data_IF_074702607253
#
_entry.id   IF_074702607253
#
_cell.length_a   1.000
_cell.length_b   1.000
_cell.length_c   1.000
_cell.angle_alpha   90.00
_cell.angle_beta   90.00
_cell.angle_gamma   90.00
#
_symmetry.space_group_name_H-M   'P 1'
#
loop_
_entity.id
_entity.type
_entity.pdbx_description
1 polymer ?
#
# COMPACT_ATOMS: atom_id res chain seq x y z
N UNK A 1 17.73 29.28 5.93
CA UNK A 1 18.03 28.18 5.62
C UNK A 1 16.63 27.59 4.62
N UNK A 2 15.89 27.30 3.73
CA UNK A 2 15.07 26.41 3.05
C UNK A 2 14.80 25.62 3.42
N UNK A 3 13.47 25.05 4.06
CA UNK A 3 13.38 23.39 4.54
C UNK A 3 12.94 22.62 2.59
N UNK A 4 13.02 21.45 2.03
CA UNK A 4 12.11 21.23 0.68
C UNK A 4 11.07 20.61 1.29
N UNK A 5 10.22 21.26 0.81
CA UNK A 5 8.63 20.81 0.93
C UNK A 5 8.21 19.08 0.02
N UNK A 6 8.41 18.31 1.21
CA UNK A 6 7.22 17.20 0.57
C UNK A 6 6.18 17.16 -0.08
N UNK A 7 6.13 17.03 -1.44
CA UNK A 7 4.82 17.17 -1.91
C UNK A 7 4.06 15.73 -1.80
N UNK A 8 3.37 16.31 -1.16
CA UNK A 8 1.92 15.15 -1.54
C UNK A 8 1.56 14.52 -2.86
N UNK A 9 1.55 13.53 -2.96
CA UNK A 9 1.01 12.88 -4.26
C UNK A 9 -0.49 13.19 -4.38
N UNK A 10 -0.25 14.11 -5.65
CA UNK A 10 -1.66 14.75 -5.62
C UNK A 10 -2.63 14.20 -6.86
N UNK A 11 -4.11 13.98 -6.63
CA UNK A 11 -5.17 13.46 -7.87
C UNK A 11 -4.06 14.29 -9.05
N UNK A 12 -3.94 14.86 -9.43
CA UNK A 12 -3.47 15.56 -10.48
C UNK A 12 -1.85 14.77 -10.85
N UNK A 13 -1.20 14.57 -10.27
CA UNK A 13 -0.43 13.80 -10.55
C UNK A 13 -0.56 12.31 -10.86
N UNK A 14 -1.75 11.57 -9.96
CA UNK A 14 -1.71 10.37 -10.06
C UNK A 14 -2.34 10.32 -11.51
N UNK A 15 -3.23 11.08 -12.05
CA UNK A 15 -4.15 11.45 -13.25
C UNK A 15 -2.91 11.11 -14.37
N UNK A 16 -1.91 12.25 -13.95
CA UNK A 16 -1.01 12.29 -15.63
C UNK A 16 -0.14 11.12 -15.12
N UNK A 17 0.60 10.30 -14.35
CA UNK A 17 1.13 9.04 -13.76
C UNK A 17 0.21 7.73 -15.27
N UNK A 18 -0.92 7.71 -14.37
CA UNK A 18 -2.30 7.00 -14.88
C UNK A 18 -2.14 7.54 -16.50
N UNK A 19 -2.25 8.67 -16.89
CA UNK A 19 -2.34 9.14 -18.34
C UNK A 19 -0.92 8.88 -19.30
N UNK A 20 -0.16 8.93 -18.30
CA UNK A 20 1.37 8.24 -18.81
C UNK A 20 1.28 7.16 -19.39
N UNK A 21 1.06 6.54 -18.25
CA UNK A 21 0.98 4.65 -18.21
C UNK A 21 -0.26 4.45 -19.25
N UNK A 22 -1.17 5.27 -19.27
CA UNK A 22 -2.01 4.49 -20.50
C UNK A 22 -1.91 4.82 -21.76
N UNK A 23 -0.97 5.91 -21.66
CA UNK A 23 -0.63 6.80 -22.89
C UNK A 23 0.56 7.36 -22.98
N UNK A 24 1.37 6.34 -23.56
CA UNK A 24 2.85 6.88 -23.72
C UNK A 24 3.21 7.91 -24.99
N UNK A 25 2.36 7.78 -25.98
CA UNK A 25 2.59 8.77 -26.75
C UNK A 25 1.65 10.24 -26.85
N UNK A 26 1.06 10.40 -25.61
CA UNK A 26 0.29 11.26 -25.81
C UNK A 26 -0.97 11.77 -26.66
N UNK A 27 -1.41 10.56 -27.34
CA UNK A 27 -2.09 11.02 -28.18
C UNK A 27 -3.40 11.36 -27.58
N UNK A 28 -4.26 12.47 -27.46
CA UNK A 28 -5.40 12.69 -27.25
C UNK A 28 -6.49 11.77 -28.02
N UNK A 29 -6.97 10.37 -27.04
CA UNK A 29 -8.49 10.07 -27.24
C UNK A 29 -9.55 10.64 -27.20
N UNK A 30 -9.86 12.17 -27.94
CA UNK A 30 -10.62 12.82 -28.01
C UNK A 30 -11.38 12.41 -30.18
N UNK A 31 -12.33 11.99 -29.80
CA UNK A 31 -12.95 11.96 -31.01
C UNK A 31 -12.90 10.74 -31.97
N UNK A 32 -13.20 9.56 -31.19
CA UNK A 32 -13.68 8.17 -32.31
C UNK A 32 -15.22 8.38 -32.31
N UNK A 33 -15.60 9.30 -32.88
CA UNK A 33 -16.75 9.23 -33.69
C UNK A 33 -16.76 9.66 -34.82
N UNK A 34 -16.10 9.16 -36.11
CA UNK A 34 -16.21 9.71 -37.30
C UNK A 34 -17.47 10.11 -37.67
N UNK A 35 -17.11 11.57 -38.32
CA UNK A 35 -18.99 12.23 -38.50
C UNK A 35 -19.35 11.18 -39.99
N UNK A 36 -20.79 10.49 -39.61
CA UNK A 36 -21.23 9.76 -40.75
C UNK A 36 -21.65 11.14 -41.90
N UNK A 37 -21.32 10.38 -42.54
CA UNK A 37 -21.30 11.47 -44.36
C UNK A 37 -23.18 11.16 -44.69
N UNK A 38 -23.48 11.92 -44.88
CA UNK A 38 -24.74 11.86 -45.57
C UNK A 38 -25.03 10.95 -46.85
N UNK A 39 -25.43 10.12 -46.80
CA UNK A 39 -25.85 9.10 -47.94
C UNK A 39 -25.02 7.41 -47.96
N UNK A 40 -24.16 7.39 -46.83
CA UNK A 40 -23.82 5.74 -46.84
C UNK A 40 -24.66 5.09 -46.09
N UNK A 41 -25.37 4.25 -46.21
CA UNK A 41 -26.47 3.16 -45.64
C UNK A 41 -26.16 2.97 -44.49
N UNK A 42 -26.67 2.66 -43.40
CA UNK A 42 -26.41 2.37 -42.31
C UNK A 42 -25.54 1.36 -41.81
N UNK A 43 -24.29 1.30 -41.06
CA UNK A 43 -23.34 0.64 -40.80
C UNK A 43 -24.14 -0.99 -41.08
N UNK A 44 -23.47 -1.80 -40.99
CA UNK A 44 -23.66 -3.49 -40.85
C UNK A 44 -23.43 -3.48 -39.41
N UNK A 45 -24.07 -3.79 -38.49
CA UNK A 45 -24.14 -3.42 -36.79
C UNK A 45 -22.82 -4.25 -36.61
N UNK A 46 -22.35 -4.50 -35.77
CA UNK A 46 -21.24 -5.01 -34.59
C UNK A 46 -21.31 -6.41 -35.43
N UNK A 47 -20.04 -7.01 -36.08
CA UNK A 47 -20.28 -8.29 -36.18
C UNK A 47 -20.99 -9.65 -35.08
N UNK A 48 -21.59 -9.86 -35.49
CA UNK A 48 -22.66 -10.74 -34.73
C UNK A 48 -21.87 -12.10 -34.32
N UNK A 49 -21.70 -12.00 -32.96
CA UNK A 49 -20.97 -12.94 -32.24
C UNK A 49 -21.00 -14.60 -32.73
N UNK A 50 -21.98 -14.64 -32.81
CA UNK A 50 -22.32 -16.01 -33.84
C UNK A 50 -21.91 -16.25 -35.06
N UNK A 51 -21.62 -15.17 -35.94
CA UNK A 51 -20.90 -14.87 -36.91
C UNK A 51 -19.35 -15.29 -37.02
N UNK A 52 -19.17 -14.97 -35.82
CA UNK A 52 -17.48 -15.32 -35.55
C UNK A 52 -17.26 -16.66 -35.71
N UNK A 53 -18.18 -17.60 -34.96
CA UNK A 53 -18.35 -18.51 -34.65
C UNK A 53 -18.87 -19.72 -35.95
N UNK A 54 -19.11 -19.03 -36.99
CA UNK A 54 -19.16 -19.38 -38.24
C UNK A 54 -18.26 -19.93 -39.22
N UNK A 55 -16.82 -19.44 -38.65
CA UNK A 55 -15.65 -19.94 -39.51
C UNK A 55 -14.64 -20.41 -38.33
N UNK A 56 -15.27 -21.55 -37.36
CA UNK A 56 -14.31 -22.40 -36.63
C UNK A 56 -13.19 -23.35 -37.97
N UNK A 57 -12.55 -23.13 -38.34
CA UNK A 57 -11.26 -23.80 -38.64
C UNK A 57 -10.41 -23.65 -37.45
N UNK A 58 -10.25 -25.00 -36.71
CA UNK A 58 -9.25 -25.41 -35.52
C UNK A 58 -8.08 -24.85 -35.51
N UNK A 59 -7.27 -24.41 -36.65
CA UNK A 59 -6.03 -23.53 -36.80
C UNK A 59 -5.82 -22.09 -36.33
N UNK A 60 -7.41 -21.13 -36.33
CA UNK A 60 -7.79 -20.01 -36.05
C UNK A 60 -7.92 -20.04 -34.96
N UNK A 61 -8.90 -21.13 -34.17
CA UNK A 61 -9.09 -21.11 -32.91
C UNK A 61 -7.76 -21.60 -31.97
N UNK A 62 -6.74 -21.86 -32.58
CA UNK A 62 -5.15 -22.14 -31.86
C UNK A 62 -4.56 -21.18 -31.68
N UNK A 63 -4.80 -19.91 -33.06
CA UNK A 63 -4.08 -18.96 -32.97
C UNK A 63 -4.56 -17.66 -31.79
N UNK A 64 -5.89 -17.72 -31.99
CA UNK A 64 -6.68 -16.98 -30.75
C UNK A 64 -6.40 -17.10 -29.76
N UNK A 65 -6.27 -18.50 -29.17
CA UNK A 65 -5.44 -18.86 -28.11
C UNK A 65 -4.36 -18.36 -27.59
N UNK A 66 -3.26 -18.87 -28.65
CA UNK A 66 -2.00 -18.18 -28.57
C UNK A 66 -1.80 -16.72 -28.29
N UNK A 67 -3.14 -15.71 -28.93
CA UNK A 67 -2.89 -14.45 -28.92
C UNK A 67 -3.31 -14.09 -27.63
N UNK A 68 -3.99 -14.84 -27.12
CA UNK A 68 -5.16 -14.54 -25.87
C UNK A 68 -4.24 -15.28 -24.71
N UNK A 69 -3.45 -15.78 -24.84
CA UNK A 69 -2.05 -16.29 -23.79
C UNK A 69 -0.91 -15.44 -23.57
N UNK A 70 -0.79 -14.54 -24.37
CA UNK A 70 0.19 -13.72 -24.40
C UNK A 70 -0.18 -12.38 -23.95
N UNK A 71 -1.76 -11.97 -24.38
CA UNK A 71 -2.53 -10.78 -22.98
C UNK A 71 -2.48 -11.41 -21.83
N UNK A 72 -3.18 -12.42 -21.32
CA UNK A 72 -2.88 -13.16 -20.11
C UNK A 72 -1.64 -13.11 -19.57
N UNK A 73 -0.50 -12.89 -19.97
CA UNK A 73 1.00 -13.14 -19.51
C UNK A 73 1.28 -11.79 -19.05
N UNK A 74 0.64 -10.64 -20.34
CA UNK A 74 1.12 -9.45 -19.87
C UNK A 74 0.13 -8.88 -18.71
N UNK A 75 -0.81 -9.10 -18.71
CA UNK A 75 -2.39 -8.49 -17.74
C UNK A 75 -1.50 -9.25 -16.09
N UNK A 76 -1.26 -10.31 -16.07
CA UNK A 76 -0.73 -10.63 -15.07
C UNK A 76 0.91 -10.20 -14.63
N UNK A 77 1.70 -9.71 -15.51
CA UNK A 77 2.58 -8.82 -15.16
C UNK A 77 2.33 -7.54 -14.67
N UNK A 78 1.74 -6.82 -15.51
CA UNK A 78 0.77 -5.07 -14.89
C UNK A 78 0.32 -5.55 -13.40
N UNK A 79 -0.50 -6.71 -13.25
CA UNK A 79 -1.07 -6.97 -11.26
C UNK A 79 0.41 -7.03 -10.93
N UNK A 80 1.19 -8.26 -10.87
CA UNK A 80 2.35 -8.23 -10.24
C UNK A 80 2.70 -6.60 -9.81
N UNK A 81 3.08 -5.82 -11.04
CA UNK A 81 3.63 -4.60 -10.66
C UNK A 81 2.60 -3.35 -9.61
N UNK A 82 1.25 -3.59 -10.19
CA UNK A 82 0.25 -3.48 -8.67
C UNK A 82 0.71 -3.17 -7.73
N UNK A 83 0.63 -4.84 -6.83
CA UNK A 83 0.65 -5.50 -6.06
C UNK A 83 2.11 -5.09 -5.33
N UNK A 84 2.70 -4.74 -5.99
CA UNK A 84 4.58 -4.51 -5.62
C UNK A 84 3.85 -2.83 -5.01
N UNK A 85 3.81 -2.30 -5.81
CA UNK A 85 3.36 -0.94 -5.61
C UNK A 85 2.78 -0.81 -4.37
N UNK A 86 1.41 -1.52 -4.35
CA UNK A 86 0.68 -1.23 -2.95
C UNK A 86 1.26 -1.56 -2.07
N UNK A 87 2.19 -2.83 -1.80
CA UNK A 87 3.10 -3.34 -0.54
C UNK A 87 4.10 -2.33 -0.33
N UNK A 88 4.45 -1.40 -1.16
CA UNK A 88 5.51 -0.92 -0.77
C UNK A 88 5.07 0.50 -0.47
N UNK A 89 4.10 1.32 -0.85
CA UNK A 89 3.26 2.25 0.01
C UNK A 89 3.06 1.65 0.95
N UNK A 90 2.33 0.34 1.31
CA UNK A 90 1.50 -0.39 3.02
C UNK A 90 3.21 -0.13 3.47
N UNK A 91 4.30 -0.32 3.11
CA UNK A 91 5.27 0.14 4.31
C UNK A 91 5.84 1.09 4.47
N UNK A 92 5.56 2.13 3.07
CA UNK A 92 5.80 3.90 3.81
C UNK A 92 5.02 4.16 4.65
N UNK A 93 3.56 3.65 4.61
CA UNK A 93 2.35 4.03 5.83
C UNK A 93 2.82 3.87 6.95
N UNK A 94 3.41 2.33 7.00
CA UNK A 94 3.71 1.58 8.44
C UNK A 94 4.77 2.45 9.06
N UNK A 95 5.72 2.56 8.48
CA UNK A 95 7.07 3.35 8.52
C UNK A 95 6.63 4.83 9.06
N UNK A 96 5.67 5.29 8.29
CA UNK A 96 5.69 7.16 8.73
C UNK A 96 4.42 6.97 10.23
N UNK A 97 3.75 5.91 10.62
CA UNK A 97 3.04 5.73 11.47
C UNK A 97 4.17 5.43 12.58
N UNK A 98 5.36 4.35 12.75
CA UNK A 98 5.81 4.19 13.36
C UNK A 98 7.05 5.28 13.80
N UNK A 99 7.45 6.23 13.12
CA UNK A 99 8.26 7.24 13.27
C UNK A 99 7.17 8.04 13.85
N UNK A 100 6.10 8.94 13.55
CA UNK A 100 5.33 9.32 14.52
C UNK A 100 4.92 8.68 15.47
N UNK A 101 4.11 7.72 15.98
CA UNK A 101 4.65 7.23 17.74
C UNK A 101 6.03 7.69 17.89
N UNK A 102 6.78 7.44 17.59
CA UNK A 102 8.06 7.33 18.42
C UNK A 102 8.29 9.34 18.81
N UNK A 103 7.89 9.99 18.17
CA UNK A 103 7.73 11.14 17.67
C UNK A 103 7.51 12.46 19.11
N UNK A 104 5.87 11.47 18.90
CA UNK A 104 5.06 11.52 20.61
C UNK A 104 5.39 11.30 22.09
N UNK A 105 6.19 9.77 21.84
CA UNK A 105 7.11 9.16 23.11
C UNK A 105 7.69 9.72 23.17
N UNK A 106 8.52 10.77 22.11
CA UNK A 106 10.03 11.51 22.41
C UNK A 106 9.32 13.10 23.24
N UNK A 107 8.00 13.38 23.07
CA UNK A 107 7.62 14.96 23.23
C UNK A 107 6.49 14.41 24.34
N UNK A 108 6.42 13.19 25.25
CA UNK A 108 5.70 13.32 26.42
C UNK A 108 6.57 13.35 27.23
N UNK A 109 6.43 14.23 28.61
CA UNK A 109 7.21 14.38 29.36
C UNK A 109 7.50 12.94 30.26
N UNK A 110 8.97 12.94 30.81
CA UNK A 110 9.04 11.92 31.72
C UNK A 110 7.78 11.73 32.76
N UNK A 111 7.03 10.74 32.61
CA UNK A 111 5.99 10.51 33.58
C UNK A 111 6.78 10.54 34.77
N UNK A 112 6.11 11.75 35.64
CA UNK A 112 6.66 11.43 37.22
C UNK A 112 6.45 10.28 37.55
N UNK A 113 7.42 9.69 37.65
CA UNK A 113 7.62 8.23 38.70
C UNK A 113 6.47 7.97 39.84
N UNK A 114 5.40 7.72 40.30
CA UNK A 114 4.69 7.66 41.26
C UNK A 114 5.85 7.69 42.61
N UNK A 115 5.63 9.02 43.03
CA UNK A 115 6.52 9.55 43.92
C UNK A 115 6.10 8.15 45.08
N UNK A 116 6.75 7.70 45.12
CA UNK A 116 7.18 6.68 46.67
C UNK A 116 7.42 7.75 47.46
N UNK A 117 6.22 8.27 48.16
CA UNK A 117 6.28 9.18 49.43
C UNK A 117 7.11 8.53 50.72
N UNK A 118 8.27 8.80 50.62
CA UNK A 118 9.01 8.32 51.76
C UNK A 118 8.34 9.30 52.74
N UNK A 119 7.80 8.70 53.30
CA UNK A 119 7.68 9.01 54.70
C UNK A 119 8.45 8.63 55.86
N UNK A 120 9.63 8.99 56.03
CA UNK A 120 10.20 9.16 57.58
C UNK A 120 11.24 9.96 57.65
N UNK A 121 11.79 10.94 58.83
CA UNK A 121 11.94 10.72 60.20
C UNK A 121 11.11 11.59 60.85
N UNK A 122 10.29 10.91 61.92
CA UNK A 122 10.56 11.72 63.63
C UNK A 122 10.40 10.32 64.20
N UNK A 123 11.31 11.14 65.57
CA UNK A 123 11.68 9.74 66.58
C UNK A 123 10.69 9.43 67.44
N UNK A 124 10.66 8.35 68.23
CA UNK A 124 10.06 7.43 68.96
C UNK A 124 10.45 6.18 69.26
N UNK A 125 11.31 5.73 70.43
CA UNK A 125 11.37 4.81 71.42
C UNK A 125 11.48 3.18 70.40
N UNK A 126 13.01 2.77 70.93
CA UNK A 126 12.89 1.15 71.04
C UNK A 126 12.11 0.60 71.85
N UNK A 127 11.99 -0.41 72.25
CA UNK A 127 12.86 -1.46 71.62
C UNK A 127 12.41 -2.67 71.01
N UNK A 128 13.32 -3.75 70.89
CA UNK A 128 13.59 -5.35 70.67
C UNK A 128 13.24 -5.62 68.85
N UNK A 129 14.09 -6.63 68.44
CA UNK A 129 15.17 -7.48 68.37
C UNK A 129 16.04 -7.98 67.66
N UNK A 130 17.17 -7.81 67.31
CA UNK A 130 17.90 -8.34 65.97
C UNK A 130 17.67 -9.50 65.86
N UNK A 131 18.29 -11.06 65.58
CA UNK A 131 18.53 -10.64 64.33
C UNK A 131 18.15 -11.86 63.42
N UNK A 132 18.74 -11.80 61.98
CA UNK A 132 18.74 -13.17 61.01
C UNK A 132 18.09 -13.14 59.84
N UNK A 133 18.48 -13.64 58.48
CA UNK A 133 20.15 -13.80 58.14
C UNK A 133 19.58 -14.31 56.61
N UNK A 134 20.33 -13.80 55.35
CA UNK A 134 21.12 -14.10 54.31
C UNK A 134 20.18 -14.82 53.26
N UNK A 135 20.47 -13.93 52.12
CA UNK A 135 20.38 -14.54 50.59
C UNK A 135 21.01 -15.94 50.44
N UNK A 136 20.81 -16.75 49.83
CA UNK A 136 21.04 -16.33 47.80
C UNK A 136 20.08 -17.02 46.99
N UNK A 137 20.11 -16.65 46.10
CA UNK A 137 19.06 -17.63 44.57
C UNK A 137 19.35 -18.57 44.38
N UNK A 138 19.39 -19.05 43.24
CA UNK A 138 18.28 -19.31 42.35
C UNK A 138 18.71 -21.11 41.45
N UNK A 139 17.42 -21.52 40.91
CA UNK A 139 17.41 -22.13 39.47
C UNK A 139 15.99 -22.45 38.73
N UNK A 140 16.28 -22.11 37.58
CA UNK A 140 17.03 -22.87 36.07
C UNK A 140 15.85 -23.92 36.08
N UNK A 141 15.40 -24.27 35.02
CA UNK A 141 14.72 -25.52 34.45
C UNK A 141 13.35 -24.98 33.68
N UNK A 142 13.31 -24.92 32.26
CA UNK A 142 13.85 -26.64 30.97
C UNK A 142 12.98 -26.33 29.89
#
# INVERSE_FOLDING_TARGET
MSKPASMPFTPQQALEFMQKMWNPFGVPMAGVMPPVAPGVPPAVPFPNPMAMFATLDPAEIERKIGELRVIESWLAMSLNFMQMSIKTLELQKTSLEALRAGAAAASQPPAQAPSQQETKPHPHSQPHAKPHAKRPKPKENE
#
